data_IF_370166142541
#
_entry.id   IF_370166142541
#
_cell.length_a   1.000
_cell.length_b   1.000
_cell.length_c   1.000
_cell.angle_alpha   90.00
_cell.angle_beta   90.00
_cell.angle_gamma   90.00
#
_symmetry.space_group_name_H-M   'P 1'
#
loop_
_entity.id
_entity.type
_entity.pdbx_description
1 polymer ?
#
# COMPACT_ATOMS: atom_id res chain seq x y z
N UNK A 1 -4.04 40.56 2.97
CA UNK A 1 -3.87 39.17 1.98
C UNK A 1 -3.07 38.04 2.42
N UNK A 2 -3.84 37.49 3.25
CA UNK A 2 -4.32 35.96 2.85
C UNK A 2 -3.69 35.48 1.75
N UNK A 3 -2.84 34.67 1.76
CA UNK A 3 -2.89 33.73 0.34
C UNK A 3 -3.14 32.72 1.36
N UNK A 4 -3.85 31.89 0.53
CA UNK A 4 -4.58 30.11 1.37
C UNK A 4 -3.48 29.47 1.32
N UNK A 5 -3.28 28.46 2.30
CA UNK A 5 -1.86 27.52 2.40
C UNK A 5 -1.96 26.69 1.10
N UNK A 6 -3.48 26.40 0.84
CA UNK A 6 -3.84 25.65 -0.62
C UNK A 6 -4.40 26.47 -1.59
N UNK A 7 -4.13 26.72 -2.46
CA UNK A 7 -5.19 27.51 -3.37
C UNK A 7 -6.03 26.40 -4.12
N UNK A 8 -6.99 27.15 -4.14
CA UNK A 8 -8.58 26.01 -4.27
C UNK A 8 -8.59 25.50 -5.62
N UNK A 9 -7.80 26.43 -6.63
CA UNK A 9 -7.43 26.06 -8.06
C UNK A 9 -6.67 25.15 -8.29
N UNK A 10 -5.86 24.68 -7.12
CA UNK A 10 -4.84 23.24 -6.93
C UNK A 10 -5.77 22.05 -6.75
N UNK A 11 -7.03 22.18 -6.38
CA UNK A 11 -8.18 21.18 -6.57
C UNK A 11 -8.68 20.90 -7.11
N UNK A 12 -8.85 21.40 -8.60
CA UNK A 12 -9.68 21.45 -9.63
C UNK A 12 -8.83 20.78 -10.75
N UNK A 13 -7.35 20.99 -10.69
CA UNK A 13 -6.80 19.96 -11.85
C UNK A 13 -7.27 18.96 -11.51
N UNK A 14 -7.18 18.67 -12.85
CA UNK A 14 -7.46 16.67 -13.29
C UNK A 14 -6.61 16.06 -12.65
N UNK A 15 -5.23 16.26 -12.84
CA UNK A 15 -4.20 14.93 -12.15
C UNK A 15 -4.23 15.68 -10.46
N UNK A 16 -4.69 16.13 -9.92
CA UNK A 16 -4.60 16.30 -8.50
C UNK A 16 -6.05 15.62 -7.96
N UNK A 17 -7.26 15.81 -8.86
CA UNK A 17 -8.18 14.87 -8.81
C UNK A 17 -8.23 13.73 -9.10
N UNK A 18 -7.27 13.01 -9.93
CA UNK A 18 -6.72 11.48 -10.03
C UNK A 18 -5.71 11.23 -8.89
N UNK A 19 -5.52 11.88 -8.41
CA UNK A 19 -4.35 11.76 -7.50
C UNK A 19 -4.72 11.56 -6.17
N UNK A 20 -6.24 12.14 -6.26
CA UNK A 20 -6.51 12.17 -4.72
C UNK A 20 -7.43 10.91 -4.94
N UNK A 21 -8.50 10.23 -5.86
CA UNK A 21 -8.94 9.14 -6.10
C UNK A 21 -7.61 8.18 -5.86
N UNK A 22 -6.71 8.13 -6.45
CA UNK A 22 -5.98 6.98 -6.29
C UNK A 22 -5.79 7.24 -4.71
N UNK A 23 -5.18 8.05 -3.99
CA UNK A 23 -4.96 7.83 -2.71
C UNK A 23 -5.49 7.40 -1.95
N UNK A 24 -7.06 7.94 -1.68
CA UNK A 24 -8.12 7.29 -1.13
C UNK A 24 -8.34 5.65 -1.39
N UNK A 25 -8.27 4.93 -2.50
CA UNK A 25 -8.70 3.41 -2.89
C UNK A 25 -7.68 2.65 -2.54
N UNK A 26 -6.47 3.11 -3.04
CA UNK A 26 -5.09 2.64 -3.14
C UNK A 26 -4.27 2.53 -1.56
N UNK A 27 -4.18 3.69 -1.22
CA UNK A 27 -3.37 3.47 0.52
C UNK A 27 -4.64 3.73 1.65
N UNK A 28 -5.88 3.23 1.62
CA UNK A 28 -6.73 2.66 2.20
C UNK A 28 -7.04 1.26 2.35
N UNK A 29 -6.77 0.57 0.96
CA UNK A 29 -6.72 -1.17 0.75
C UNK A 29 -5.68 -1.71 1.15
N UNK A 30 -4.07 -0.59 1.02
CA UNK A 30 -2.83 -0.86 1.28
C UNK A 30 -3.09 -1.15 3.11
N UNK A 31 -3.24 -0.20 3.26
CA UNK A 31 -3.11 0.04 5.10
C UNK A 31 -3.97 -0.97 5.96
N UNK A 32 -5.26 -1.50 5.55
CA UNK A 32 -6.18 -2.40 5.57
C UNK A 32 -4.97 -3.42 5.15
N UNK A 33 -5.14 -3.78 4.41
CA UNK A 33 -4.23 -5.37 4.35
C UNK A 33 -3.36 -5.05 5.09
N UNK A 34 -2.40 -4.38 5.27
CA UNK A 34 -1.53 -4.33 6.35
C UNK A 34 -1.27 -4.69 7.72
N UNK A 35 -2.28 -4.25 7.81
CA UNK A 35 -3.06 -4.35 9.28
C UNK A 35 -3.95 -5.67 9.96
N UNK A 36 -4.76 -5.92 8.64
CA UNK A 36 -5.30 -7.55 8.82
C UNK A 36 -3.96 -8.57 8.86
N UNK A 37 -2.99 -8.18 8.24
CA UNK A 37 -1.71 -9.07 7.86
C UNK A 37 -1.07 -9.27 9.57
N UNK A 38 -0.80 -7.62 9.60
CA UNK A 38 -0.28 -7.97 11.48
C UNK A 38 -0.99 -8.31 12.26
N UNK A 39 -2.35 -8.58 12.55
CA UNK A 39 -3.27 -8.65 13.42
C UNK A 39 -3.45 -10.25 13.34
N UNK A 40 -3.51 -11.19 11.71
CA UNK A 40 -3.92 -12.73 11.54
C UNK A 40 -2.26 -13.18 12.03
N UNK A 41 -0.99 -12.54 11.78
CA UNK A 41 -0.10 -13.27 12.23
C UNK A 41 0.35 -13.18 13.55
N UNK A 42 -0.04 -12.27 14.51
CA UNK A 42 0.22 -12.08 15.99
C UNK A 42 -1.24 -12.79 16.69
N UNK A 43 -2.35 -12.83 16.10
CA UNK A 43 -3.51 -13.18 17.04
C UNK A 43 -3.73 -14.48 15.91
N UNK A 44 -3.58 -14.67 14.73
CA UNK A 44 -4.28 -15.60 14.12
C UNK A 44 -2.77 -16.98 15.06
N UNK A 45 -1.75 -16.78 13.63
CA UNK A 45 -1.01 -17.55 14.08
C UNK A 45 -0.05 -17.43 15.24
N UNK A 46 -0.15 -16.88 16.19
CA UNK A 46 0.70 -16.38 17.92
C UNK A 46 1.56 -15.74 17.88
N UNK A 47 2.13 -15.62 16.69
CA UNK A 47 3.49 -14.67 16.53
C UNK A 47 3.87 -13.83 17.36
N UNK A 48 4.71 -13.87 17.95
CA UNK A 48 5.22 -12.63 18.88
C UNK A 48 5.44 -10.87 17.74
N UNK A 49 5.22 -10.17 18.02
CA UNK A 49 5.31 -9.11 17.64
C UNK A 49 6.57 -7.92 16.74
N UNK A 50 7.57 -8.67 16.89
CA UNK A 50 9.01 -8.82 16.61
C UNK A 50 9.37 -10.15 15.53
N UNK A 51 8.61 -11.12 15.59
CA UNK A 51 8.58 -12.13 14.69
C UNK A 51 7.40 -11.25 12.80
N UNK A 52 6.09 -11.10 13.83
CA UNK A 52 5.18 -10.28 12.56
C UNK A 52 6.23 -9.10 11.91
N UNK A 53 6.91 -8.56 12.56
CA UNK A 53 7.79 -7.31 12.27
C UNK A 53 8.74 -7.83 11.04
N UNK A 54 9.76 -8.70 11.62
CA UNK A 54 10.73 -9.66 10.44
C UNK A 54 9.99 -10.19 9.55
N UNK A 55 8.52 -10.47 9.25
CA UNK A 55 8.43 -10.77 8.22
C UNK A 55 7.71 -10.20 6.96
N UNK A 56 8.00 -8.74 7.54
CA UNK A 56 8.54 -7.16 6.44
C UNK A 56 9.19 -6.89 6.01
N UNK A 57 10.43 -7.45 6.39
CA UNK A 57 11.50 -6.77 6.43
C UNK A 57 12.00 -7.19 4.49
N UNK A 58 11.66 -8.26 3.82
CA UNK A 58 11.51 -8.31 2.99
C UNK A 58 10.63 -7.49 1.59
N UNK A 59 9.78 -6.83 2.20
CA UNK A 59 8.82 -6.32 1.63
C UNK A 59 9.73 -5.00 1.76
N UNK A 60 9.89 -4.41 2.75
CA UNK A 60 10.56 -2.98 2.78
C UNK A 60 11.84 -3.05 2.18
N UNK A 61 13.23 -3.99 1.84
CA UNK A 61 13.99 -4.25 0.89
C UNK A 61 13.91 -4.23 -0.23
N UNK A 62 13.17 -4.73 -0.63
CA UNK A 62 12.55 -4.70 -2.47
C UNK A 62 11.90 -3.32 -2.41
N UNK A 63 11.17 -2.95 -1.38
CA UNK A 63 10.23 -1.63 -1.57
C UNK A 63 11.60 -0.46 -1.59
N UNK A 64 12.47 -0.37 -0.66
CA UNK A 64 14.18 0.79 -1.01
C UNK A 64 14.68 0.08 -2.35
N UNK A 65 14.78 -1.26 -2.79
CA UNK A 65 15.84 -1.12 -4.08
C UNK A 65 14.89 -0.76 -5.25
N UNK A 66 13.79 -1.31 -5.20
CA UNK A 66 12.45 -1.04 -6.17
C UNK A 66 12.70 0.95 -6.51
N UNK A 67 12.65 1.29 -5.24
CA UNK A 67 11.90 3.11 -5.17
C UNK A 67 13.26 3.32 -5.82
N UNK A 68 14.25 3.08 -5.54
CA UNK A 68 15.47 3.64 -6.15
C UNK A 68 15.88 3.64 -7.80
N UNK A 69 15.47 2.74 -8.15
CA UNK A 69 15.42 2.47 -9.66
C UNK A 69 13.96 3.12 -10.43
N UNK A 70 12.68 3.14 -9.60
CA UNK A 70 11.37 3.84 -10.05
C UNK A 70 11.78 4.76 -11.33
N UNK A 71 12.58 6.25 -10.92
CA UNK A 71 12.54 7.06 -11.14
C UNK A 71 13.29 7.52 -12.74
N UNK A 72 13.98 6.04 -12.73
CA UNK A 72 14.99 5.82 -14.35
C UNK A 72 13.87 4.87 -15.25
N UNK A 73 13.01 4.05 -13.98
CA UNK A 73 11.86 3.31 -15.11
C UNK A 73 10.83 3.94 -15.85
N UNK A 74 10.62 4.83 -14.97
CA UNK A 74 9.72 5.65 -15.26
C UNK A 74 9.58 6.77 -16.98
N UNK A 75 11.17 6.84 -16.58
CA UNK A 75 11.77 7.90 -17.83
C UNK A 75 12.20 7.16 -18.76
N UNK A 76 12.03 5.75 -18.73
CA UNK A 76 12.26 4.92 -19.84
C UNK A 76 11.25 4.42 -20.73
N UNK A 77 9.96 3.99 -19.64
CA UNK A 77 9.06 3.67 -20.10
C UNK A 77 7.44 4.15 -20.04
N UNK A 78 7.51 5.14 -19.24
CA UNK A 78 6.30 6.00 -18.59
C UNK A 78 5.71 5.65 -17.57
N UNK A 79 5.10 6.89 -16.83
CA UNK A 79 4.50 6.74 -15.83
C UNK A 79 3.24 5.45 -15.78
N UNK A 80 2.22 5.53 -16.64
CA UNK A 80 1.03 4.48 -17.05
C UNK A 80 1.77 2.89 -17.11
N UNK A 81 2.61 2.77 -17.91
CA UNK A 81 3.41 1.41 -18.16
C UNK A 81 3.88 0.65 -16.70
N UNK A 82 5.08 1.73 -15.93
CA UNK A 82 5.18 1.54 -14.47
C UNK A 82 4.24 1.10 -13.32
N UNK A 83 3.00 2.09 -13.79
CA UNK A 83 2.13 1.50 -12.94
C UNK A 83 1.19 0.82 -13.46
N UNK A 84 1.02 0.25 -14.06
CA UNK A 84 0.27 -0.79 -14.44
C UNK A 84 1.20 -2.77 -14.46
N UNK A 85 2.26 -2.39 -14.42
CA UNK A 85 3.64 -3.02 -14.01
C UNK A 85 3.88 -3.54 -12.36
N UNK A 86 3.35 -1.91 -11.62
CA UNK A 86 3.51 -2.25 -10.60
C UNK A 86 2.68 -2.80 -9.82
N UNK A 87 1.27 -2.58 -10.30
CA UNK A 87 0.28 -3.07 -10.19
C UNK A 87 0.04 -4.69 -10.01
N UNK A 88 0.63 -4.98 -11.28
CA UNK A 88 0.69 -6.66 -12.08
C UNK A 88 1.38 -7.24 -10.86
N UNK A 89 2.62 -6.89 -10.55
CA UNK A 89 3.71 -7.65 -9.60
C UNK A 89 3.33 -7.24 -7.86
N UNK A 90 2.10 -6.16 -7.84
CA UNK A 90 1.78 -6.42 -6.44
C UNK A 90 1.00 -7.39 -6.54
N UNK A 91 -0.36 -7.68 -7.19
CA UNK A 91 -1.47 -8.63 -7.49
C UNK A 91 -1.03 -10.24 -7.53
N UNK A 92 0.65 -10.22 -7.83
CA UNK A 92 1.19 -11.58 -8.44
C UNK A 92 1.57 -12.06 -6.78
N UNK A 93 2.17 -10.75 -5.66
CA UNK A 93 2.36 -11.09 -4.68
C UNK A 93 1.54 -11.47 -3.63
N UNK A 94 0.32 -10.49 -3.88
CA UNK A 94 -0.42 -10.98 -2.56
C UNK A 94 -1.24 -12.06 -2.74
N UNK A 95 -1.42 -13.09 -4.35
CA UNK A 95 -1.51 -14.14 -4.92
C UNK A 95 -0.68 -15.33 -4.29
N UNK A 96 0.09 -15.20 -4.53
CA UNK A 96 1.41 -15.26 -3.57
C UNK A 96 1.53 -15.98 -2.25
N UNK A 97 1.27 -15.04 -1.72
CA UNK A 97 1.24 -14.35 0.15
C UNK A 97 -0.01 -15.57 0.61
N UNK A 98 -1.82 -15.71 -0.49
CA UNK A 98 -2.37 -16.13 -0.40
C UNK A 98 -1.42 -17.91 -0.27
N UNK A 99 -1.24 -18.16 -1.28
CA UNK A 99 -1.19 -19.68 -1.60
C UNK A 99 0.25 -19.79 -0.93
N UNK A 100 0.71 -19.26 -0.10
CA UNK A 100 1.94 -19.55 0.98
C UNK A 100 1.27 -19.48 2.57
N UNK A 101 0.23 -18.62 2.83
CA UNK A 101 -0.72 -19.14 3.82
C UNK A 101 -1.83 -20.18 3.81
N UNK A 102 -1.62 -21.06 2.39
CA UNK A 102 -2.62 -22.08 2.55
C UNK A 102 -1.62 -22.93 2.63
N UNK A 103 -0.71 -23.07 2.16
CA UNK A 103 0.22 -24.23 2.22
C UNK A 103 0.67 -24.35 3.43
N UNK A 104 1.02 -23.48 4.27
CA UNK A 104 2.15 -23.58 5.07
C UNK A 104 1.40 -23.67 6.84
N UNK A 105 0.33 -22.95 6.48
CA UNK A 105 -0.58 -22.42 7.62
C UNK A 105 -0.25 -22.12 8.77
N UNK A 106 -0.28 -22.69 9.65
CA UNK A 106 0.25 -22.37 11.20
C UNK A 106 2.07 -22.54 10.89
N UNK A 107 2.26 -23.02 10.52
CA UNK A 107 4.25 -23.19 10.07
C UNK A 107 5.00 -21.75 9.74
N UNK A 108 4.02 -20.82 9.06
CA UNK A 108 4.43 -19.50 8.40
C UNK A 108 5.31 -19.34 9.12
N UNK A 109 6.71 -19.11 8.83
CA UNK A 109 7.92 -17.92 8.73
C UNK A 109 8.14 -16.46 8.83
N UNK A 110 8.75 -15.69 8.95
CA UNK A 110 9.37 -14.31 8.42
C UNK A 110 9.92 -14.91 6.96
N UNK A 111 10.82 -16.24 6.76
CA UNK A 111 11.48 -16.55 5.77
C UNK A 111 10.58 -17.39 4.39
N UNK A 112 9.90 -17.95 4.80
CA UNK A 112 8.31 -18.60 4.07
C UNK A 112 7.50 -17.59 3.29
N UNK A 113 7.56 -16.36 3.75
CA UNK A 113 6.20 -15.40 3.88
C UNK A 113 7.48 -14.55 3.03
N UNK A 114 8.83 -14.15 2.88
CA UNK A 114 9.82 -13.68 2.21
C UNK A 114 9.92 -13.23 1.14
N UNK A 115 9.30 -14.24 0.31
CA UNK A 115 9.16 -14.33 -1.84
C UNK A 115 7.96 -13.51 -2.05
N UNK A 116 6.88 -13.76 -1.41
CA UNK A 116 5.93 -13.24 -1.50
C UNK A 116 5.88 -11.52 -0.97
N UNK A 117 5.98 -11.46 0.46
CA UNK A 117 5.87 -9.74 0.45
C UNK A 117 6.66 -8.83 -0.17
N UNK A 118 8.45 -10.14 -0.70
CA UNK A 118 9.60 -8.98 -1.32
C UNK A 118 8.53 -8.76 -2.77
N UNK A 119 7.78 -9.51 -3.82
CA UNK A 119 6.83 -8.87 -4.68
C UNK A 119 6.17 -7.44 -4.12
N UNK A 120 5.49 -7.99 -2.93
CA UNK A 120 4.38 -7.07 -2.74
C UNK A 120 5.12 -5.30 -2.78
N UNK A 121 6.39 -5.77 -1.94
CA UNK A 121 7.11 -4.51 -1.78
C UNK A 121 7.42 -4.10 -2.92
N UNK A 122 8.14 -4.86 -3.81
CA UNK A 122 8.54 -3.99 -4.85
C UNK A 122 7.82 -3.28 -5.77
N UNK A 123 6.28 -3.93 -6.08
CA UNK A 123 5.19 -3.69 -6.67
C UNK A 123 4.64 -2.13 -6.21
N UNK A 124 4.72 -2.21 -4.78
CA UNK A 124 4.08 -1.04 -4.03
C UNK A 124 4.56 0.42 -4.13
N UNK A 125 6.47 -0.11 -4.32
CA UNK A 125 7.70 1.21 -4.62
C UNK A 125 6.59 1.78 -6.55
N UNK A 126 6.82 1.06 -7.19
CA UNK A 126 5.97 1.79 -8.22
C UNK A 126 5.00 2.29 -8.40
N UNK A 127 4.17 1.67 -7.85
CA UNK A 127 3.01 2.22 -7.34
C UNK A 127 3.08 4.03 -7.23
N UNK A 128 3.62 4.01 -6.06
CA UNK A 128 3.61 5.04 -4.92
C UNK A 128 4.74 5.68 -5.67
N UNK A 129 5.84 5.30 -6.68
CA UNK A 129 6.51 6.72 -7.34
C UNK A 129 5.79 6.93 -8.39
N UNK A 130 4.82 6.18 -8.88
CA UNK A 130 3.72 6.66 -10.24
C UNK A 130 2.55 7.53 -10.27
N UNK A 131 2.26 7.56 -8.64
CA UNK A 131 1.49 8.24 -7.87
C UNK A 131 1.63 9.58 -7.84
N UNK A 132 2.62 9.60 -7.27
CA UNK A 132 3.34 11.62 -6.68
C UNK A 132 3.57 11.67 -8.23
N UNK A 133 3.83 11.10 -9.39
CA UNK A 133 4.07 11.50 -10.79
C UNK A 133 3.26 12.37 -11.29
N UNK A 134 1.81 10.88 -11.64
CA UNK A 134 0.79 11.36 -11.72
C UNK A 134 0.05 13.16 -11.06
N UNK A 135 -0.23 13.08 -9.82
CA UNK A 135 -0.79 13.75 -8.93
C UNK A 135 0.06 15.52 -9.32
N UNK A 136 1.28 15.37 -9.90
CA UNK A 136 1.96 16.62 -9.85
C UNK A 136 2.05 16.58 -10.93
N UNK A 137 1.68 15.82 -12.26
CA UNK A 137 1.91 16.20 -13.63
C UNK A 137 1.83 17.92 -14.17
N UNK A 138 0.38 17.97 -13.50
CA UNK A 138 -0.26 19.47 -14.10
C UNK A 138 0.75 20.82 -13.57
N UNK A 139 1.25 20.56 -12.11
CA UNK A 139 1.73 21.38 -11.35
C UNK A 139 2.77 22.69 -12.16
N UNK A 140 2.35 23.74 -11.43
CA UNK A 140 3.53 24.60 -11.50
C UNK A 140 4.65 24.46 -10.74
N UNK A 141 5.84 25.06 -10.70
CA UNK A 141 7.22 25.07 -9.75
C UNK A 141 7.30 25.59 -8.46
N UNK A 142 5.83 26.51 -8.61
CA UNK A 142 6.26 27.64 -7.80
C UNK A 142 4.77 26.62 -6.64
N UNK A 143 4.02 25.63 -7.20
CA UNK A 143 2.78 25.14 -6.24
C UNK A 143 3.10 23.81 -5.82
N UNK A 144 4.64 23.62 -6.40
CA UNK A 144 4.59 22.33 -6.37
C UNK A 144 5.00 21.93 -4.50
N UNK A 145 5.22 22.68 -3.64
CA UNK A 145 5.23 22.25 -1.83
C UNK A 145 3.66 22.32 -1.89
N UNK A 146 2.72 22.95 -2.34
CA UNK A 146 1.14 23.22 -1.50
C UNK A 146 0.70 21.81 -2.43
N UNK A 147 1.47 21.48 -3.86
CA UNK A 147 0.59 20.62 -4.27
C UNK A 147 1.07 19.03 -3.58
N UNK A 148 1.92 18.65 -3.48
CA UNK A 148 3.06 17.87 -2.78
C UNK A 148 2.21 17.45 -1.36
N UNK A 149 1.86 18.21 -0.17
CA UNK A 149 1.66 18.94 0.92
C UNK A 149 -0.10 18.15 1.06
N UNK A 150 -1.08 18.65 -0.15
CA UNK A 150 -2.18 18.23 -0.25
C UNK A 150 -1.98 16.30 -0.19
N UNK A 151 -1.37 16.01 -1.99
CA UNK A 151 -1.60 14.86 -1.57
C UNK A 151 -0.82 13.65 -1.02
N UNK A 152 0.33 13.84 0.27
CA UNK A 152 0.68 13.68 1.25
C UNK A 152 -0.71 13.48 2.42
N UNK A 153 -0.90 14.41 2.55
CA UNK A 153 -2.03 14.75 3.68
C UNK A 153 -3.26 13.66 3.54
N UNK A 154 -3.73 13.82 2.46
CA UNK A 154 -4.57 12.86 1.76
C UNK A 154 -4.25 11.60 1.49
N UNK A 155 -2.79 10.98 1.01
CA UNK A 155 -2.45 9.73 1.82
C UNK A 155 -2.49 9.36 3.27
N UNK A 156 -1.88 10.38 3.89
CA UNK A 156 -2.22 10.13 5.55
C UNK A 156 -3.61 9.98 6.01
N UNK A 157 -4.54 10.50 5.59
CA UNK A 157 -5.83 10.06 5.39
C UNK A 157 -6.15 8.86 5.16
N UNK A 158 -5.96 8.47 3.97
CA UNK A 158 -6.20 7.15 3.49
C UNK A 158 -5.61 5.63 3.89
N UNK A 159 -4.10 6.11 4.24
CA UNK A 159 -3.70 5.21 5.67
C UNK A 159 -4.50 4.88 7.12
N UNK A 160 -5.15 6.37 7.62
CA UNK A 160 -6.03 5.75 8.67
C UNK A 160 -7.30 5.02 8.28
N UNK A 161 -7.72 5.40 7.54
CA UNK A 161 -9.16 4.96 7.12
C UNK A 161 -9.08 3.40 6.79
N UNK A 162 -8.21 2.99 6.04
CA UNK A 162 -8.00 1.30 6.06
C UNK A 162 -7.98 0.14 6.98
N UNK A 163 -7.39 0.58 8.05
CA UNK A 163 -8.26 -0.18 9.44
C UNK A 163 -8.77 -0.05 10.39
N UNK A 164 -9.95 0.99 10.31
CA UNK A 164 -11.03 1.39 10.30
C UNK A 164 -11.93 0.53 9.69
N UNK A 165 -11.74 0.21 8.43
CA UNK A 165 -12.69 -0.21 7.47
C UNK A 165 -12.57 -1.63 7.34
N UNK A 166 -11.23 -2.23 6.91
CA UNK A 166 -10.78 -3.60 7.07
C UNK A 166 -10.92 -4.45 8.35
N UNK A 167 -11.08 -3.34 9.64
CA UNK A 167 -10.94 -3.90 11.05
C UNK A 167 -12.27 -4.85 11.08
N UNK A 168 -13.17 -3.40 11.05
CA UNK A 168 -14.28 -3.59 11.06
C UNK A 168 -15.03 -4.91 10.44
N UNK A 169 -14.83 -4.82 9.21
CA UNK A 169 -14.98 -6.55 8.39
C UNK A 169 -14.42 -7.56 8.57
N UNK A 170 -12.81 -7.47 9.27
CA UNK A 170 -12.02 -8.60 10.09
C UNK A 170 -13.30 -9.11 10.81
N UNK A 171 -13.26 -8.29 12.04
CA UNK A 171 -14.06 -8.35 13.21
C UNK A 171 -15.74 -9.37 13.09
N UNK A 172 -16.06 -8.95 11.98
CA UNK A 172 -17.45 -8.80 11.41
C UNK A 172 -17.75 -10.77 11.06
N UNK A 173 -16.49 -11.19 10.21
CA UNK A 173 -16.07 -12.08 9.49
C UNK A 173 -15.29 -12.99 10.86
N UNK A 174 -14.50 -12.76 11.47
CA UNK A 174 -14.45 -13.64 12.57
C UNK A 174 -16.09 -13.61 13.87
N UNK A 175 -16.56 -12.97 14.08
CA UNK A 175 -17.88 -13.32 14.30
C UNK A 175 -18.40 -14.64 14.39
N UNK A 176 -18.82 -14.62 12.81
CA UNK A 176 -18.72 -15.14 11.93
C UNK A 176 -18.22 -16.96 11.65
N UNK A 177 -17.37 -16.94 12.22
CA UNK A 177 -16.07 -17.83 12.03
C UNK A 177 -16.09 -18.21 13.11
N UNK A 178 -16.86 -18.13 14.42
CA UNK A 178 -16.19 -18.41 15.75
C UNK A 178 -14.59 -18.37 16.19
N UNK A 179 -13.79 -16.82 15.51
CA UNK A 179 -12.74 -16.40 15.98
C UNK A 179 -11.78 -17.29 15.07
N UNK A 180 -11.67 -18.15 13.89
CA UNK A 180 -10.68 -18.71 13.45
C UNK A 180 -10.50 -17.38 12.43
N UNK A 181 -9.30 -16.86 12.63
CA UNK A 181 -8.35 -15.79 11.56
C UNK A 181 -8.09 -16.42 10.05
N UNK A 182 -8.07 -17.51 10.07
CA UNK A 182 -7.51 -18.12 9.22
C UNK A 182 -8.71 -18.07 7.55
N UNK A 183 -9.52 -18.29 8.42
CA UNK A 183 -10.92 -18.34 7.76
C UNK A 183 -11.31 -17.42 7.22
N UNK A 184 -11.62 -16.37 8.41
CA UNK A 184 -11.80 -15.52 8.24
C UNK A 184 -11.17 -14.06 7.26
N UNK A 185 -9.82 -14.19 6.77
CA UNK A 185 -9.10 -13.67 6.30
C UNK A 185 -8.78 -14.23 4.39
N UNK A 186 -9.37 -15.56 4.43
CA UNK A 186 -9.55 -16.45 2.75
C UNK A 186 -10.83 -15.70 2.00
#
# INVERSE_FOLDING_TARGET
NAHPLIPPRLLQLRSVRFGILIAMLFFSVWSGFMFCMALTMQTGLGMAPWQSGNSFIALGVTYFISAWFAPRLIARYSTSTILLTGLAIQIAGLLALIATFRVWGMENTALTLAPATGLVGYGQALIVNSFYRIGMRDIQPDDAGAASAILSTLQQAALGLGPAIFGAILLHALQNHHGDYTQAVN
#
